data_IF_262344055244
#
_entry.id   IF_262344055244
#
_cell.length_a   1.000
_cell.length_b   1.000
_cell.length_c   1.000
_cell.angle_alpha   90.00
_cell.angle_beta   90.00
_cell.angle_gamma   90.00
#
_symmetry.space_group_name_H-M   'P 1'
#
loop_
_entity.id
_entity.type
_entity.pdbx_description
1 polymer ?
#
# COMPACT_ATOMS: atom_id res chain seq x y z
N UNK A 1 -8.45 -3.08 -16.17
CA UNK A 1 -7.07 -2.70 -16.49
C UNK A 1 -6.11 -3.49 -17.95
N UNK A 2 -5.46 -2.91 -18.45
CA UNK A 2 -4.39 -2.94 -19.31
C UNK A 2 -2.55 -3.73 -18.37
N UNK A 3 -2.56 -4.97 -18.59
CA UNK A 3 -2.11 -6.04 -18.14
C UNK A 3 -0.92 -6.82 -18.90
N UNK A 4 0.42 -6.07 -18.76
CA UNK A 4 1.38 -7.03 -19.29
C UNK A 4 2.32 -8.08 -18.38
N UNK A 5 2.29 -8.97 -18.84
CA UNK A 5 3.11 -10.20 -18.44
C UNK A 5 4.00 -10.60 -19.05
N UNK A 6 4.99 -10.65 -18.51
CA UNK A 6 6.54 -10.51 -18.87
C UNK A 6 7.00 -12.38 -18.18
N UNK A 7 7.18 -13.08 -19.13
CA UNK A 7 7.66 -14.45 -18.83
C UNK A 7 9.03 -15.30 -18.59
N UNK A 8 9.30 -15.60 -17.97
CA UNK A 8 11.14 -16.38 -17.59
C UNK A 8 11.51 -16.87 -19.42
N UNK A 9 13.02 -16.94 -18.80
CA UNK A 9 13.91 -18.00 -20.25
C UNK A 9 12.89 -19.02 -20.27
N UNK A 10 12.48 -19.54 -21.99
CA UNK A 10 11.63 -20.53 -22.59
C UNK A 10 10.19 -20.65 -22.24
N UNK A 11 9.79 -19.68 -20.98
CA UNK A 11 8.41 -19.57 -20.79
C UNK A 11 7.64 -19.03 -21.64
N UNK A 12 6.21 -19.05 -21.35
CA UNK A 12 5.06 -18.46 -21.77
C UNK A 12 4.35 -18.24 -20.38
N UNK A 13 2.90 -17.81 -20.85
CA UNK A 13 1.27 -17.34 -19.90
C UNK A 13 1.00 -18.24 -20.04
N UNK A 14 1.14 -19.94 -19.23
CA UNK A 14 0.00 -20.56 -19.52
C UNK A 14 -1.21 -20.44 -19.21
N UNK A 15 -2.65 -21.39 -19.63
CA UNK A 15 -4.00 -20.72 -19.69
C UNK A 15 -4.42 -20.64 -18.60
N UNK A 16 -4.53 -21.43 -17.52
CA UNK A 16 -4.85 -20.84 -15.89
C UNK A 16 -4.15 -20.01 -15.24
N UNK A 17 -3.07 -19.33 -15.74
CA UNK A 17 -2.33 -18.32 -15.00
C UNK A 17 -3.14 -17.00 -15.79
N UNK A 18 -3.05 -17.12 -17.24
CA UNK A 18 -3.98 -16.35 -18.21
C UNK A 18 -5.27 -16.07 -17.75
N UNK A 19 -6.05 -16.72 -17.49
CA UNK A 19 -7.58 -16.85 -16.62
C UNK A 19 -7.71 -16.12 -15.22
N UNK A 20 -6.29 -16.29 -14.22
CA UNK A 20 -6.62 -15.51 -13.10
C UNK A 20 -6.31 -14.31 -13.50
N UNK A 21 -5.59 -13.79 -14.65
CA UNK A 21 -5.12 -12.21 -14.81
C UNK A 21 -6.58 -11.45 -15.65
N UNK A 22 -6.79 -12.14 -16.42
CA UNK A 22 -8.06 -11.93 -17.11
C UNK A 22 -9.40 -11.36 -16.31
N UNK A 23 -9.27 -12.41 -15.38
CA UNK A 23 -10.26 -10.86 -13.89
C UNK A 23 -10.24 -10.26 -13.37
N UNK A 24 -8.97 -9.23 -13.74
CA UNK A 24 -8.78 -8.23 -13.44
C UNK A 24 -8.22 -7.38 -14.73
N UNK A 25 -8.21 -7.49 -16.43
CA UNK A 25 -8.35 -6.96 -17.02
C UNK A 25 -7.53 -7.09 -18.50
N UNK A 26 -7.67 -6.41 -19.17
CA UNK A 26 -6.76 -7.05 -20.76
C UNK A 26 -5.53 -7.53 -20.33
N UNK A 27 -4.99 -8.53 -21.20
CA UNK A 27 -3.87 -9.25 -20.69
C UNK A 27 -3.05 -9.40 -22.12
N UNK A 28 -1.73 -8.53 -21.98
CA UNK A 28 -0.54 -8.98 -22.85
C UNK A 28 0.19 -9.72 -22.56
N UNK A 29 0.44 -10.73 -23.19
CA UNK A 29 1.98 -12.16 -22.98
C UNK A 29 2.48 -12.49 -24.22
N UNK A 30 3.85 -11.25 -24.32
CA UNK A 30 4.18 -11.41 -25.78
C UNK A 30 5.38 -12.72 -25.44
N UNK A 31 5.36 -13.26 -26.68
CA UNK A 31 7.09 -13.74 -26.63
C UNK A 31 7.81 -13.01 -26.76
N UNK A 32 8.81 -13.12 -25.77
CA UNK A 32 10.36 -12.53 -25.49
C UNK A 32 11.74 -12.90 -25.82
N UNK A 33 12.01 -12.81 -27.14
CA UNK A 33 13.42 -13.29 -27.20
C UNK A 33 14.56 -12.85 -26.44
N UNK A 34 14.74 -13.02 -24.89
CA UNK A 34 15.57 -12.91 -24.17
C UNK A 34 16.92 -13.69 -24.79
N UNK A 35 17.27 -14.54 -25.08
CA UNK A 35 18.83 -15.38 -25.74
C UNK A 35 18.96 -14.29 -27.15
N UNK A 36 18.17 -13.84 -27.82
CA UNK A 36 18.71 -13.57 -29.21
C UNK A 36 18.63 -12.10 -29.24
N UNK A 37 18.10 -11.11 -28.28
CA UNK A 37 17.88 -9.93 -28.43
C UNK A 37 18.72 -9.43 -26.72
N UNK A 38 19.28 -8.29 -27.03
CA UNK A 38 19.63 -7.84 -25.30
C UNK A 38 19.00 -6.67 -25.03
N UNK A 39 18.74 -6.60 -26.05
CA UNK A 39 17.32 -5.19 -25.79
C UNK A 39 16.09 -4.96 -25.50
N UNK A 40 15.74 -6.24 -24.80
CA UNK A 40 14.31 -6.43 -24.77
C UNK A 40 13.64 -5.34 -23.75
N UNK A 41 14.28 -4.65 -22.89
CA UNK A 41 13.61 -3.85 -22.46
C UNK A 41 13.29 -2.54 -23.20
N UNK A 42 14.15 -2.02 -23.93
CA UNK A 42 13.76 -1.35 -25.23
C UNK A 42 12.87 -1.18 -26.00
N UNK A 43 12.81 -2.71 -26.38
CA UNK A 43 11.84 -3.00 -27.26
C UNK A 43 10.71 -3.36 -26.81
N UNK A 44 10.37 -3.69 -25.55
CA UNK A 44 8.83 -4.02 -25.24
C UNK A 44 8.68 -2.44 -24.77
N UNK A 45 9.51 -1.51 -23.89
CA UNK A 45 8.74 0.10 -23.87
C UNK A 45 8.52 0.38 -25.45
N UNK A 46 9.25 0.25 -26.28
CA UNK A 46 8.62 1.42 -27.69
C UNK A 46 7.38 0.45 -27.80
N UNK A 47 7.52 -1.18 -28.29
CA UNK A 47 6.22 -1.67 -28.14
C UNK A 47 4.81 -1.76 -27.48
N UNK A 48 4.78 -1.42 -26.40
CA UNK A 48 3.75 -1.19 -25.33
C UNK A 48 3.58 0.40 -25.18
N UNK A 49 4.49 1.31 -24.67
CA UNK A 49 4.20 3.10 -24.39
C UNK A 49 2.74 3.43 -24.77
N UNK A 50 2.29 2.79 -26.01
CA UNK A 50 1.53 3.76 -26.13
C UNK A 50 -0.24 2.60 -25.75
N UNK A 51 0.27 1.16 -25.69
CA UNK A 51 -1.14 0.63 -25.26
C UNK A 51 -1.97 0.65 -23.77
N UNK A 52 -1.27 2.00 -22.92
CA UNK A 52 -1.81 2.15 -21.66
C UNK A 52 -1.95 1.39 -20.51
N UNK A 53 -0.57 0.48 -20.90
CA UNK A 53 0.14 -0.32 -19.81
C UNK A 53 -0.47 0.32 -18.33
N UNK A 54 -1.19 -0.06 -17.80
CA UNK A 54 -1.32 -0.46 -16.37
C UNK A 54 -0.56 -0.62 -14.99
N UNK A 55 -0.55 -2.17 -15.17
CA UNK A 55 0.11 -2.93 -14.41
C UNK A 55 1.26 -3.93 -15.28
N UNK A 56 2.37 -4.28 -14.47
CA UNK A 56 3.66 -5.17 -15.15
C UNK A 56 4.04 -6.16 -14.17
N UNK A 57 3.58 -7.61 -14.58
CA UNK A 57 3.94 -8.58 -13.98
C UNK A 57 4.98 -9.43 -14.41
N UNK A 58 5.80 -10.15 -13.85
CA UNK A 58 7.25 -10.18 -14.21
C UNK A 58 7.21 -11.85 -13.51
N UNK A 59 8.02 -12.75 -14.33
CA UNK A 59 8.70 -14.17 -13.39
C UNK A 59 10.07 -14.40 -13.98
N UNK A 60 10.85 -14.43 -13.03
CA UNK A 60 12.17 -14.82 -13.60
C UNK A 60 12.92 -13.66 -14.44
N UNK A 61 13.56 -14.29 -15.70
CA UNK A 61 13.75 -12.88 -16.18
C UNK A 61 13.15 -12.12 -16.93
N UNK A 62 11.60 -12.44 -17.00
CA UNK A 62 10.85 -11.57 -17.25
C UNK A 62 10.36 -10.56 -16.03
N UNK A 63 10.90 -11.03 -14.41
CA UNK A 63 10.76 -10.16 -13.68
C UNK A 63 11.95 -8.94 -13.37
N UNK A 64 13.15 -9.49 -13.79
CA UNK A 64 14.46 -8.62 -13.83
C UNK A 64 13.68 -8.11 -14.93
N UNK A 65 13.19 -8.12 -16.46
CA UNK A 65 12.68 -7.06 -17.31
C UNK A 65 11.51 -6.65 -16.80
N UNK A 66 10.47 -7.06 -15.74
CA UNK A 66 9.54 -6.33 -15.42
C UNK A 66 10.07 -5.24 -14.40
N UNK A 67 11.00 -4.85 -13.91
CA UNK A 67 11.53 -4.23 -12.78
C UNK A 67 12.09 -3.22 -13.67
N UNK A 68 12.57 -3.25 -14.37
CA UNK A 68 13.38 -1.86 -15.77
C UNK A 68 11.72 -1.49 -16.28
N UNK A 69 11.02 -2.30 -16.93
CA UNK A 69 10.10 -1.76 -17.52
C UNK A 69 8.86 -1.15 -16.75
N UNK A 70 8.81 -1.61 -15.60
CA UNK A 70 7.59 -0.54 -15.31
C UNK A 70 8.27 0.90 -14.34
N UNK A 71 9.37 0.61 -14.51
CA UNK A 71 10.24 2.57 -14.48
C UNK A 71 10.07 2.83 -15.48
N UNK A 72 10.00 2.31 -16.55
CA UNK A 72 9.75 3.21 -17.96
C UNK A 72 8.50 3.72 -18.14
N UNK A 73 7.29 3.01 -18.20
CA UNK A 73 6.27 2.57 -17.86
C UNK A 73 5.41 3.44 -16.95
N UNK A 74 5.85 3.58 -16.12
CA UNK A 74 5.34 4.43 -14.61
C UNK A 74 4.00 3.57 -14.07
N UNK A 75 4.14 2.41 -14.18
CA UNK A 75 3.33 1.35 -13.51
C UNK A 75 3.67 0.55 -11.91
N UNK A 76 2.73 0.57 -11.65
CA UNK A 76 2.86 -0.77 -10.90
C UNK A 76 3.62 -2.17 -11.05
N UNK A 77 4.38 -2.56 -10.39
CA UNK A 77 4.93 -4.42 -10.52
C UNK A 77 4.43 -5.32 -9.57
N UNK A 78 4.30 -6.47 -9.98
CA UNK A 78 4.32 -7.94 -9.25
C UNK A 78 5.35 -8.83 -9.74
N UNK A 79 6.41 -9.19 -8.91
CA UNK A 79 7.46 -9.42 -9.26
C UNK A 79 7.96 -11.25 -8.60
N UNK A 80 7.87 -12.00 -9.55
CA UNK A 80 7.77 -13.67 -8.94
C UNK A 80 9.42 -13.79 -9.10
N UNK A 81 10.23 -14.45 -7.99
CA UNK A 81 11.64 -14.87 -8.53
C UNK A 81 12.43 -13.61 -9.06
N UNK A 82 12.40 -12.63 -9.42
CA UNK A 82 13.00 -11.84 -10.75
C UNK A 82 14.09 -11.93 -10.45
N UNK A 83 14.94 -12.34 -11.29
CA UNK A 83 16.47 -12.41 -11.45
C UNK A 83 17.63 -11.47 -11.56
N UNK A 84 17.57 -10.50 -10.18
CA UNK A 84 17.76 -9.79 -10.50
C UNK A 84 19.30 -9.19 -10.20
N UNK A 85 19.71 -9.71 -9.31
CA UNK A 85 21.14 -10.09 -8.90
C UNK A 85 22.02 -10.86 -9.71
N UNK A 86 22.08 -11.96 -10.00
CA UNK A 86 22.07 -12.87 -11.21
C UNK A 86 21.28 -13.35 -12.46
N UNK A 87 22.41 -13.16 -13.68
CA UNK A 87 21.16 -14.06 -14.99
C UNK A 87 21.94 -14.41 -15.61
N UNK A 88 21.26 -15.97 -16.59
CA UNK A 88 22.63 -16.21 -17.43
C UNK A 88 22.34 -15.53 -18.40
N UNK A 89 21.70 -14.48 -19.55
CA UNK A 89 21.54 -13.60 -20.10
C UNK A 89 21.80 -12.37 -19.80
N UNK A 90 22.60 -11.63 -20.78
CA UNK A 90 23.00 -9.97 -20.44
C UNK A 90 21.46 -9.59 -21.21
N UNK A 91 21.50 -8.41 -20.78
CA UNK A 91 20.34 -7.18 -21.11
C UNK A 91 20.60 -6.05 -20.76
N UNK A 92 20.59 -5.03 -22.03
CA UNK A 92 21.01 -3.75 -21.39
C UNK A 92 19.69 -3.22 -21.22
N UNK A 93 20.58 -2.39 -19.88
CA UNK A 93 19.48 -1.66 -18.80
C UNK A 93 19.36 -0.30 -19.77
N UNK A 94 17.99 0.29 -20.00
CA UNK A 94 17.84 1.59 -20.21
C UNK A 94 18.68 2.63 -19.45
N UNK A 95 19.43 3.88 -20.16
CA UNK A 95 19.67 5.13 -18.92
C UNK A 95 19.25 6.36 -19.78
N UNK A 96 18.71 7.45 -18.87
CA UNK A 96 18.68 7.29 -17.64
C UNK A 96 17.66 6.41 -17.49
N UNK A 97 17.35 6.03 -15.72
CA UNK A 97 16.03 5.42 -15.38
C UNK A 97 15.24 6.54 -14.90
N UNK A 98 13.91 6.52 -14.87
CA UNK A 98 13.15 7.60 -14.57
C UNK A 98 12.97 7.26 -12.87
N UNK A 99 12.74 8.09 -12.10
CA UNK A 99 11.96 7.93 -10.09
C UNK A 99 11.19 7.16 -10.42
N UNK A 100 10.99 6.28 -9.83
CA UNK A 100 9.60 5.70 -9.62
C UNK A 100 9.05 5.63 -8.53
N UNK A 101 7.61 6.18 -8.95
CA UNK A 101 6.98 5.74 -7.60
C UNK A 101 5.71 4.86 -7.42
N UNK A 102 5.28 3.95 -8.33
CA UNK A 102 4.49 3.44 -7.85
C UNK A 102 4.90 1.96 -7.22
N UNK A 103 3.93 1.38 -6.45
CA UNK A 103 4.27 0.24 -5.72
C UNK A 103 4.62 -1.17 -6.09
N UNK A 104 6.15 -1.43 -5.60
CA UNK A 104 6.31 -3.00 -6.55
C UNK A 104 6.39 -4.06 -5.58
N UNK A 105 5.75 -5.04 -5.73
CA UNK A 105 5.32 -6.51 -4.93
C UNK A 105 6.91 -7.40 -5.57
N UNK A 106 7.24 -8.16 -4.42
CA UNK A 106 8.49 -9.00 -4.76
C UNK A 106 7.60 -10.27 -4.11
N UNK A 107 7.62 -11.59 -4.59
CA UNK A 107 7.07 -12.72 -4.22
C UNK A 107 8.19 -13.69 -4.01
N UNK A 108 9.24 -13.75 -3.50
CA UNK A 108 10.08 -14.65 -3.47
C UNK A 108 10.11 -16.41 -2.99
N UNK A 109 10.67 -17.26 -3.75
CA UNK A 109 10.53 -18.79 -2.72
C UNK A 109 12.36 -18.87 -1.99
N UNK A 110 11.94 -19.10 -1.03
CA UNK A 110 13.32 -19.10 -0.43
C UNK A 110 14.05 -20.71 -0.59
N UNK A 111 13.41 -21.11 -1.51
CA UNK A 111 13.91 -22.71 -2.36
C UNK A 111 13.96 -22.47 -3.37
N UNK A 112 14.19 -21.59 -4.20
CA UNK A 112 14.37 -21.19 -5.20
C UNK A 112 16.63 -20.75 -5.96
N UNK A 113 16.54 -22.12 -6.42
CA UNK A 113 17.70 -22.67 -6.53
C UNK A 113 18.26 -22.39 -8.17
N UNK A 114 17.09 -21.60 -8.90
CA UNK A 114 17.53 -20.92 -10.03
C UNK A 114 18.08 -19.26 -10.02
N UNK A 115 17.50 -18.75 -9.39
CA UNK A 115 17.49 -17.09 -8.79
C UNK A 115 17.64 -17.67 -7.28
N UNK A 116 18.84 -16.74 -7.13
CA UNK A 116 19.21 -17.26 -5.35
C UNK A 116 18.54 -15.93 -5.08
N UNK A 117 17.06 -16.07 -4.07
CA UNK A 117 16.64 -14.80 -3.37
C UNK A 117 17.36 -14.34 -2.16
N UNK A 118 18.66 -15.05 -1.58
CA UNK A 118 19.49 -13.85 -0.75
C UNK A 118 20.40 -13.08 -1.51
N UNK A 119 20.54 -13.39 -2.71
CA UNK A 119 21.25 -12.48 -3.63
C UNK A 119 20.11 -11.34 -4.07
N UNK A 120 19.39 -11.76 -4.27
CA UNK A 120 18.11 -10.82 -4.76
C UNK A 120 17.89 -9.79 -3.96
N UNK A 121 17.38 -10.56 -2.59
CA UNK A 121 17.34 -9.53 -1.66
C UNK A 121 18.08 -8.42 -0.92
N UNK A 122 19.68 -8.86 -1.15
CA UNK A 122 20.57 -7.93 -1.20
C UNK A 122 20.37 -7.19 -2.43
N UNK A 123 20.58 -7.52 -3.50
CA UNK A 123 20.00 -6.28 -4.53
C UNK A 123 19.19 -5.12 -4.41
N UNK A 124 17.74 -5.82 -3.77
CA UNK A 124 17.05 -4.83 -3.30
C UNK A 124 17.66 -3.59 -2.41
N UNK A 125 17.68 -4.46 -1.44
CA UNK A 125 18.52 -3.62 -0.11
C UNK A 125 19.16 -2.55 -0.63
N UNK A 126 20.08 -2.91 -1.74
CA UNK A 126 21.34 -2.00 -2.18
C UNK A 126 20.45 -0.83 -3.41
N UNK A 127 19.79 -0.84 -3.74
CA UNK A 127 19.66 -0.50 -5.40
C UNK A 127 17.69 0.24 -4.65
N UNK A 128 16.93 -0.24 -3.96
CA UNK A 128 15.83 0.66 -3.77
C UNK A 128 16.40 1.92 -2.84
N UNK A 129 15.86 3.33 -3.18
CA UNK A 129 15.80 4.27 -2.42
C UNK A 129 14.59 4.09 -1.49
N UNK A 130 15.11 4.83 -0.25
CA UNK A 130 14.18 5.38 0.82
C UNK A 130 12.69 5.40 0.06
N UNK A 131 12.33 5.94 -0.96
CA UNK A 131 11.33 6.81 -1.50
C UNK A 131 10.05 6.10 -2.33
N UNK A 132 11.17 4.34 -2.35
CA UNK A 132 10.43 3.44 -2.95
C UNK A 132 9.40 2.70 -2.62
N UNK A 133 8.31 2.84 -2.56
CA UNK A 133 6.94 1.76 -1.80
C UNK A 133 7.03 0.81 -2.52
N UNK A 134 7.70 -0.65 -1.61
CA UNK A 134 7.81 -2.13 -2.51
C UNK A 134 7.25 -2.98 -0.94
N UNK A 135 6.71 -4.20 -1.49
CA UNK A 135 6.48 -4.80 -0.66
C UNK A 135 7.22 -6.35 -0.79
N UNK A 136 7.25 -6.47 0.04
CA UNK A 136 8.30 -8.24 0.21
C UNK A 136 7.45 -9.34 0.93
N UNK A 137 7.31 -10.55 0.04
CA UNK A 137 6.55 -11.71 0.30
C UNK A 137 7.76 -12.71 0.50
N UNK A 138 8.40 -13.29 1.29
CA UNK A 138 8.99 -14.34 1.13
C UNK A 138 8.57 -15.87 1.93
N UNK A 139 8.48 -16.90 0.66
CA UNK A 139 7.56 -17.76 1.14
C UNK A 139 8.40 -19.04 1.37
N UNK A 140 8.36 -19.46 2.92
CA UNK A 140 9.97 -20.73 2.84
C UNK A 140 9.78 -21.98 1.76
N UNK A 141 8.43 -22.34 1.11
CA UNK A 141 8.03 -23.72 0.45
C UNK A 141 8.66 -23.62 -0.88
N UNK A 142 8.44 -22.08 -1.60
CA UNK A 142 8.47 -21.49 -2.57
C UNK A 142 9.62 -22.00 -3.30
N UNK A 143 10.05 -23.19 -4.55
CA UNK A 143 10.82 -23.04 -5.18
C UNK A 143 11.05 -22.19 -6.34
N UNK A 144 11.80 -21.72 -7.61
CA UNK A 144 11.87 -21.34 -8.82
C UNK A 144 10.09 -21.17 -9.58
N UNK A 145 9.87 -22.18 -9.98
CA UNK A 145 8.55 -22.23 -10.29
C UNK A 145 7.20 -21.97 -9.68
N UNK A 146 6.52 -21.30 -10.18
CA UNK A 146 5.11 -20.29 -8.94
C UNK A 146 4.35 -21.31 -9.78
N UNK A 147 3.86 -21.98 -8.47
CA UNK A 147 2.73 -22.81 -8.84
C UNK A 147 1.21 -22.02 -8.87
N UNK A 148 0.15 -22.64 -9.29
CA UNK A 148 -1.09 -21.81 -9.59
C UNK A 148 -1.53 -20.69 -8.19
N UNK A 149 -1.72 -21.52 -7.32
CA UNK A 149 -2.10 -21.43 -6.04
C UNK A 149 -1.38 -19.87 -5.36
N UNK A 150 -0.37 -20.19 -5.71
CA UNK A 150 0.66 -19.30 -5.42
C UNK A 150 0.48 -17.57 -6.12
N UNK A 151 0.36 -18.28 -7.22
CA UNK A 151 0.33 -17.56 -8.13
C UNK A 151 -1.02 -16.09 -8.17
N UNK A 152 -1.98 -17.29 -7.95
CA UNK A 152 -3.93 -16.89 -7.64
C UNK A 152 -3.68 -16.16 -6.55
N UNK A 153 -2.85 -16.58 -5.66
CA UNK A 153 -2.93 -15.39 -4.18
C UNK A 153 -2.08 -14.71 -3.86
N UNK A 154 -0.73 -14.62 -4.55
CA UNK A 154 -0.32 -13.10 -5.16
C UNK A 154 -0.70 -12.28 -5.39
N UNK A 155 -1.53 -13.00 -7.25
CA UNK A 155 -2.10 -11.74 -8.12
C UNK A 155 -3.38 -11.03 -7.01
N UNK A 156 -4.06 -11.68 -6.82
CA UNK A 156 -5.54 -11.23 -5.64
C UNK A 156 -4.91 -10.46 -4.48
N UNK A 157 -3.51 -10.34 -3.53
CA UNK A 157 -2.76 -9.45 -2.57
C UNK A 157 -2.62 -8.09 -3.63
N UNK A 158 -1.83 -8.73 -4.71
CA UNK A 158 -1.43 -7.59 -5.33
C UNK A 158 -2.21 -6.55 -6.04
N UNK A 159 -3.51 -7.29 -6.46
CA UNK A 159 -4.82 -6.23 -7.04
C UNK A 159 -5.45 -5.69 -5.91
N UNK A 160 -5.65 -6.05 -5.22
CA UNK A 160 -6.20 -5.75 -3.73
C UNK A 160 -5.74 -4.60 -3.16
N UNK A 161 -4.37 -4.77 -3.53
CA UNK A 161 -3.78 -3.59 -2.76
C UNK A 161 -3.42 -2.16 -3.43
N UNK A 162 -3.56 -2.54 -4.98
CA UNK A 162 -4.20 -1.82 -5.79
C UNK A 162 -4.88 -0.90 -5.86
N UNK A 163 -6.57 -1.37 -5.91
CA UNK A 163 -7.53 -1.07 -5.93
C UNK A 163 -7.74 -0.16 -4.05
N UNK A 164 -6.76 -0.25 -3.43
CA UNK A 164 -6.43 0.92 -2.13
C UNK A 164 -6.79 2.20 -2.92
N UNK A 165 -7.67 2.96 -2.86
CA UNK A 165 -7.10 4.77 -3.32
C UNK A 165 -6.58 5.26 -1.99
N UNK A 166 -6.02 6.26 -1.63
CA UNK A 166 -5.42 6.85 -1.07
C UNK A 166 -5.48 6.08 0.74
N UNK A 167 -4.75 5.58 1.17
CA UNK A 167 -5.64 4.83 2.51
C UNK A 167 -6.67 4.62 2.54
N UNK A 168 -6.90 2.98 2.26
CA UNK A 168 -8.22 2.78 3.13
C UNK A 168 -8.49 3.31 4.56
N UNK A 169 -9.82 4.00 4.71
CA UNK A 169 -9.47 4.64 6.31
C UNK A 169 -8.48 3.48 7.57
N UNK A 170 -8.02 3.90 8.28
CA UNK A 170 -7.68 3.14 9.26
C UNK A 170 -7.96 3.07 10.31
N UNK A 171 -7.90 2.19 11.02
CA UNK A 171 -8.78 1.84 12.39
C UNK A 171 -8.57 3.10 13.42
N UNK A 172 -7.22 3.47 13.37
CA UNK A 172 -7.19 4.42 14.27
C UNK A 172 -7.18 6.19 14.07
N UNK A 173 -8.01 6.89 14.17
CA UNK A 173 -8.28 8.30 13.86
C UNK A 173 -7.22 9.26 15.30
N UNK A 174 -6.30 10.24 14.10
CA UNK A 174 -6.09 11.29 15.28
C UNK A 174 -6.35 12.58 14.68
N UNK A 175 -6.94 13.22 15.96
CA UNK A 175 -7.44 14.51 15.94
C UNK A 175 -6.58 16.13 16.36
N UNK A 176 -5.48 16.28 15.53
CA UNK A 176 -5.06 17.03 16.21
C UNK A 176 -4.36 18.14 14.81
N UNK A 177 -4.36 19.92 15.59
CA UNK A 177 -3.79 20.51 14.22
C UNK A 177 -2.22 20.92 13.93
N UNK A 178 -1.43 20.78 15.09
CA UNK A 178 -0.22 20.53 15.20
C UNK A 178 0.81 19.31 14.99
N UNK A 179 0.87 18.54 15.76
CA UNK A 179 1.74 17.25 16.26
C UNK A 179 1.48 15.98 15.35
N UNK A 180 2.46 15.63 14.86
CA UNK A 180 2.13 14.30 14.59
C UNK A 180 2.08 13.10 15.48
N UNK A 181 1.41 11.96 14.60
CA UNK A 181 1.41 10.86 15.96
C UNK A 181 2.28 10.27 16.68
N UNK A 182 4.01 9.98 15.82
CA UNK A 182 4.87 10.21 16.56
C UNK A 182 5.58 10.82 17.27
N UNK A 183 4.80 12.25 17.65
CA UNK A 183 5.44 12.91 18.79
C UNK A 183 4.20 12.54 19.58
N UNK A 184 3.38 11.98 20.08
CA UNK A 184 1.94 11.32 21.15
C UNK A 184 2.64 9.84 20.93
N UNK A 185 2.52 9.00 20.58
CA UNK A 185 2.58 8.12 20.31
C UNK A 185 4.61 7.29 19.58
N UNK A 186 4.73 6.01 20.05
CA UNK A 186 6.18 5.17 19.11
C UNK A 186 6.12 5.73 17.73
N UNK A 187 7.02 5.95 16.62
CA UNK A 187 6.77 5.96 15.48
C UNK A 187 6.25 4.75 14.71
N UNK A 188 6.46 3.48 15.49
CA UNK A 188 6.18 2.42 14.67
C UNK A 188 4.23 2.26 14.68
N UNK A 189 3.79 3.22 15.58
CA UNK A 189 2.02 3.46 15.28
C UNK A 189 1.62 4.54 14.10
N UNK A 190 2.43 5.36 14.08
CA UNK A 190 2.40 5.97 12.73
C UNK A 190 1.14 5.67 11.39
N UNK A 191 2.06 4.45 11.55
CA UNK A 191 1.13 4.01 10.23
C UNK A 191 -0.16 3.37 10.56
N UNK A 192 -0.79 3.22 11.10
CA UNK A 192 -1.79 2.87 11.87
C UNK A 192 -3.00 4.21 11.93
N UNK A 193 -2.66 5.23 12.00
CA UNK A 193 -3.64 6.35 12.04
C UNK A 193 -3.70 6.98 10.84
N UNK A 194 -4.79 7.71 10.34
CA UNK A 194 -5.19 8.54 9.56
C UNK A 194 -5.20 9.80 10.92
N UNK A 195 -4.89 11.05 9.98
CA UNK A 195 -4.91 12.29 10.52
C UNK A 195 -5.75 13.19 10.08
N UNK A 196 -6.43 13.89 11.20
CA UNK A 196 -7.78 14.79 11.04
C UNK A 196 -6.82 16.30 11.59
N UNK A 197 -7.21 16.80 11.11
CA UNK A 197 -6.44 18.90 11.79
C UNK A 197 -7.12 19.61 11.79
N UNK A 198 -8.61 19.35 11.87
CA UNK A 198 -10.17 20.34 12.11
C UNK A 198 -10.98 19.22 12.69
N UNK A 199 -12.08 20.12 13.39
CA UNK A 199 -13.33 19.55 13.61
C UNK A 199 -13.81 19.05 12.29
N UNK A 200 -13.95 20.11 11.29
CA UNK A 200 -14.43 20.29 10.06
C UNK A 200 -14.31 18.48 9.52
N UNK A 201 -12.79 18.49 9.61
CA UNK A 201 -12.37 17.41 8.73
C UNK A 201 -12.34 16.05 9.79
N UNK A 202 -12.48 15.65 10.94
CA UNK A 202 -12.92 14.87 11.85
C UNK A 202 -14.49 14.42 11.27
N UNK A 203 -15.17 15.66 11.31
CA UNK A 203 -16.80 15.08 10.90
C UNK A 203 -17.10 14.44 9.34
N UNK A 204 -15.57 14.99 8.70
CA UNK A 204 -16.32 14.30 7.24
C UNK A 204 -15.56 13.40 7.36
N UNK A 205 -14.41 13.00 7.67
CA UNK A 205 -13.86 11.35 8.21
C UNK A 205 -14.39 10.72 8.60
N UNK A 206 -15.76 11.05 9.72
CA UNK A 206 -16.31 9.80 10.44
C UNK A 206 -17.10 9.55 9.60
N UNK A 207 -18.24 10.35 8.52
CA UNK A 207 -19.58 10.69 8.10
C UNK A 207 -19.02 9.84 6.77
N UNK A 208 -17.70 9.93 6.15
CA UNK A 208 -17.06 8.85 5.00
C UNK A 208 -16.85 7.70 5.64
N UNK A 209 -16.18 7.69 6.45
CA UNK A 209 -15.96 5.83 6.68
C UNK A 209 -15.87 5.42 7.92
N UNK A 210 -17.40 5.88 8.35
CA UNK A 210 -17.99 4.96 9.89
C UNK A 210 -16.84 5.60 11.36
N UNK A 211 -17.22 4.93 12.00
CA UNK A 211 -16.59 5.27 13.24
C UNK A 211 -15.80 4.11 13.58
N UNK A 212 -14.48 4.86 13.59
CA UNK A 212 -12.91 3.81 13.79
C UNK A 212 -12.82 3.01 15.29
N UNK A 213 -12.00 2.11 15.06
CA UNK A 213 -12.05 1.12 16.45
C UNK A 213 -11.04 2.30 17.71
N UNK A 214 -10.24 3.23 16.92
CA UNK A 214 -9.43 3.81 18.06
C UNK A 214 -9.41 5.66 17.69
N UNK A 215 -9.53 6.37 18.59
CA UNK A 215 -9.41 7.77 18.42
C UNK A 215 -8.69 8.34 19.45
N UNK A 216 -7.35 9.24 19.07
CA UNK A 216 -6.86 10.09 19.76
C UNK A 216 -7.02 11.49 19.83
N UNK A 217 -7.68 11.89 20.83
CA UNK A 217 -8.12 13.63 20.80
C UNK A 217 -7.03 14.68 21.26
N UNK A 218 -6.84 15.49 20.51
CA UNK A 218 -6.01 16.66 21.00
C UNK A 218 -7.41 17.62 21.05
N UNK A 219 -7.61 18.70 22.02
CA UNK A 219 -8.52 19.73 22.51
C UNK A 219 -8.60 21.01 21.59
N UNK A 220 -6.82 21.17 21.43
CA UNK A 220 -6.78 22.87 20.62
C UNK A 220 -6.62 22.41 19.31
N UNK A 221 -7.44 22.95 18.36
CA UNK A 221 -7.63 22.73 16.46
C UNK A 221 -7.71 24.07 16.24
N UNK A 222 -6.75 25.10 17.23
CA UNK A 222 -6.22 26.28 16.14
C UNK A 222 -7.59 26.91 15.91
N UNK A 223 -7.35 27.91 15.02
CA UNK A 223 -8.06 28.69 14.08
C UNK A 223 -8.87 28.36 13.07
N UNK A 224 -10.04 28.52 12.76
CA UNK A 224 -10.71 28.52 11.41
C UNK A 224 -10.44 29.43 10.20
N UNK A 225 -10.57 28.96 8.77
CA UNK A 225 -9.33 29.46 7.90
C UNK A 225 -10.23 31.25 7.81
N UNK A 226 -11.17 31.79 8.80
CA UNK A 226 -11.73 33.49 9.43
C UNK A 226 -10.80 33.83 9.76
N UNK A 227 -9.90 32.90 10.85
CA UNK A 227 -9.31 33.51 11.93
C UNK A 227 -9.96 33.39 13.53
N UNK A 228 -11.18 32.61 13.57
CA UNK A 228 -12.56 32.55 14.30
C UNK A 228 -11.52 31.77 15.14
N UNK A 229 -11.78 31.26 16.66
CA UNK A 229 -11.74 29.98 17.35
C UNK A 229 -11.98 28.73 16.74
N UNK A 230 -11.74 27.99 16.34
CA UNK A 230 -12.54 26.90 15.63
C UNK A 230 -12.98 25.97 16.60
N UNK A 231 -14.35 25.22 16.01
CA UNK A 231 -15.09 24.29 17.05
C UNK A 231 -13.61 22.95 17.52
N UNK A 232 -13.22 23.43 19.16
CA UNK A 232 -12.12 22.25 19.75
C UNK A 232 -12.67 20.62 19.54
N UNK A 233 -11.38 20.00 20.16
CA UNK A 233 -11.38 18.36 20.31
C UNK A 233 -12.73 18.09 21.10
N UNK A 234 -13.22 19.10 22.29
CA UNK A 234 -14.41 18.55 22.91
C UNK A 234 -15.48 18.50 21.96
N UNK A 235 -15.76 19.69 21.30
CA UNK A 235 -17.00 20.39 20.48
C UNK A 235 -17.21 18.53 19.63
N UNK A 236 -15.99 18.35 18.75
CA UNK A 236 -15.86 16.82 18.16
C UNK A 236 -16.22 15.34 19.50
N UNK A 237 -16.18 15.48 20.36
CA UNK A 237 -16.54 14.73 21.20
C UNK A 237 -17.61 14.52 21.13
N UNK A 238 -18.09 15.99 21.38
CA UNK A 238 -19.91 15.88 21.67
C UNK A 238 -20.44 15.60 20.35
N UNK A 239 -19.99 16.08 19.26
CA UNK A 239 -20.54 15.43 17.98
C UNK A 239 -20.50 14.16 17.81
N UNK A 240 -19.58 13.30 18.42
CA UNK A 240 -19.47 11.86 17.73
C UNK A 240 -20.91 11.62 19.22
N UNK A 241 -20.73 12.27 20.26
CA UNK A 241 -22.23 11.81 21.20
C UNK A 241 -23.46 11.68 20.87
N UNK A 242 -23.48 12.93 20.61
CA UNK A 242 -25.10 14.09 20.17
C UNK A 242 -25.38 13.73 19.29
N UNK A 243 -24.82 13.60 18.19
CA UNK A 243 -25.45 13.96 16.97
C UNK A 243 -24.71 13.08 15.60
N UNK A 244 -23.85 12.25 15.88
CA UNK A 244 -22.96 11.00 15.35
C UNK A 244 -24.34 9.81 14.82
N UNK A 245 -25.09 9.67 15.54
CA UNK A 245 -25.89 8.93 15.59
C UNK A 245 -25.19 7.56 15.58
N UNK A 246 -23.80 7.18 16.06
CA UNK A 246 -23.44 5.74 16.22
C UNK A 246 -23.24 4.94 17.01
N UNK A 247 -23.02 3.36 16.94
CA UNK A 247 -22.87 3.01 18.61
C UNK A 247 -21.23 2.82 18.54
N UNK A 248 -21.15 4.17 19.92
CA UNK A 248 -19.92 4.13 20.32
C UNK A 248 -19.30 2.99 21.56
N UNK A 249 -20.02 1.54 21.78
CA UNK A 249 -19.75 0.94 22.66
C UNK A 249 -18.36 0.43 23.03
N UNK A 250 -17.93 0.00 21.57
CA UNK A 250 -16.41 -0.40 21.14
C UNK A 250 -15.46 0.48 21.05
N UNK A 251 -15.49 1.53 21.29
CA UNK A 251 -14.85 2.86 20.89
C UNK A 251 -13.77 2.90 21.65
N UNK A 252 -12.42 2.59 21.39
CA UNK A 252 -11.42 3.06 22.14
C UNK A 252 -10.96 4.32 21.78
N UNK A 253 -10.64 5.36 23.00
CA UNK A 253 -10.19 6.65 22.83
C UNK A 253 -9.06 6.66 23.56
N UNK A 254 -8.14 7.72 23.50
CA UNK A 254 -7.11 8.42 24.24
C UNK A 254 -6.83 9.82 24.23
N UNK A 255 -6.59 11.32 25.53
CA UNK A 255 -6.90 12.41 24.66
C UNK A 255 -5.36 12.74 24.99
N UNK A 256 -4.88 13.42 24.39
CA UNK A 256 -3.59 13.96 24.13
C UNK A 256 -3.70 15.30 24.67
N UNK A 257 -4.53 15.94 24.86
CA UNK A 257 -4.36 17.26 24.96
C UNK A 257 -3.15 17.83 26.67
N UNK A 258 -3.00 19.06 25.87
CA UNK A 258 -2.17 19.54 26.89
C UNK A 258 -2.75 20.50 28.05
N UNK A 259 -4.23 21.17 28.04
CA UNK A 259 -5.08 21.50 28.62
C UNK A 259 -5.53 20.35 29.64
N UNK A 260 -5.47 20.21 30.63
CA UNK A 260 -5.96 18.71 31.63
C UNK A 260 -7.64 18.91 31.85
N UNK A 261 -8.05 20.70 31.84
CA UNK A 261 -9.45 20.28 32.34
C UNK A 261 -10.42 20.21 31.20
N UNK A 262 -9.61 20.48 30.07
CA UNK A 262 -10.13 19.81 28.48
C UNK A 262 -10.18 18.44 28.31
N UNK A 263 -8.74 17.91 28.82
CA UNK A 263 -8.86 16.72 28.67
C UNK A 263 -9.51 15.36 29.83
N UNK A 264 -9.72 16.37 31.16
CA UNK A 264 -10.90 15.46 31.36
C UNK A 264 -12.34 15.43 31.10
N UNK A 265 -12.82 16.77 30.50
CA UNK A 265 -14.51 16.85 30.04
C UNK A 265 -14.50 16.09 28.64
N UNK A 266 -13.54 15.48 27.79
CA UNK A 266 -13.43 14.60 26.79
C UNK A 266 -13.77 13.20 27.19
N UNK A 267 -12.57 12.84 28.58
CA UNK A 267 -12.80 11.82 29.04
C UNK A 267 -13.71 11.26 29.87
N UNK A 268 -14.24 12.00 30.20
CA UNK A 268 -15.70 12.41 31.34
C UNK A 268 -17.36 11.95 30.43
N UNK A 269 -17.19 12.61 29.29
CA UNK A 269 -17.75 13.08 28.10
C UNK A 269 -18.29 11.27 27.56
N UNK A 270 -17.02 11.04 26.82
CA UNK A 270 -16.97 10.02 26.44
C UNK A 270 -17.03 8.18 27.37
N UNK A 271 -16.64 8.63 28.02
CA UNK A 271 -16.39 7.07 29.15
C UNK A 271 -17.39 7.16 29.78
N UNK A 272 -18.74 8.23 30.17
CA UNK A 272 -19.73 7.94 30.90
C UNK A 272 -20.95 7.36 29.61
N UNK A 273 -21.08 8.32 28.17
CA UNK A 273 -21.58 8.30 27.27
C UNK A 273 -21.66 6.61 27.08
N UNK A 274 -20.15 5.68 26.64
CA UNK A 274 -19.75 4.77 26.44
C UNK A 274 -20.50 3.46 27.83
N UNK A 275 -20.15 3.90 28.51
CA UNK A 275 -20.80 3.45 30.08
C UNK A 275 -22.37 2.93 29.90
N UNK A 276 -22.95 3.82 29.49
CA UNK A 276 -24.47 4.30 29.88
C UNK A 276 -25.25 3.14 28.72
N UNK A 277 -24.20 3.36 27.17
CA UNK A 277 -24.87 2.66 25.70
C UNK A 277 -24.36 0.92 26.20
N UNK A 278 -23.38 0.52 27.17
CA UNK A 278 -23.52 -0.77 27.65
C UNK A 278 -24.32 -1.25 29.03
N UNK A 279 -24.70 0.06 29.69
CA UNK A 279 -25.46 -0.49 30.45
C UNK A 279 -27.28 -1.11 30.09
N UNK A 280 -27.49 -0.90 29.01
CA UNK A 280 -28.73 -0.82 28.38
C UNK A 280 -29.00 -2.39 27.51
N UNK A 281 -27.88 -3.34 27.89
CA UNK A 281 -27.66 -4.62 27.32
C UNK A 281 -28.19 -5.03 28.50
#
# INVERSE_FOLDING_TARGET
MNILYLHGLLGSLNPEKREVLEKYGTVYAPTIPYKSNSTCIDWLYQTYKEKQIEVVIGSSMGGFTGYYLSRLLQTPALLFNPALAHRTVRQEIPSPLPTHQHPVHFTLGAQDDVVNPKETLGFIATHFPVTQNYQLHLQQDLAHRIPLPTFKSATTHFFASLSKAPSSPKKHLFLDDIRTVDMVYEPIFTKHFDVVRSYKKFVEYIKRNGLPDFISFDNDLGLDNNGTVAPDGYAAAKWLVYESGLDLKNLQFAVHSANPVAAEQIRGLLHNYIKFLKSKE
#
